data_IF_495429750782
#
_entry.id   IF_495429750782
#
_cell.length_a   1.000
_cell.length_b   1.000
_cell.length_c   1.000
_cell.angle_alpha   90.00
_cell.angle_beta   90.00
_cell.angle_gamma   90.00
#
_symmetry.space_group_name_H-M   'P 1'
#
loop_
_entity.id
_entity.type
_entity.pdbx_description
1 polymer ?
#
# COMPACT_ATOMS: atom_id res chain seq x y z
N UNK A 1 6.16 9.14 -9.23
CA UNK A 1 6.08 7.46 -9.45
C UNK A 1 7.33 7.83 -10.84
N UNK A 2 8.14 6.92 -10.31
CA UNK A 2 9.23 6.83 -11.50
C UNK A 2 9.49 7.72 -12.40
N UNK A 3 11.12 7.93 -12.61
CA UNK A 3 11.19 8.53 -13.77
C UNK A 3 10.60 8.74 -15.45
N UNK A 4 10.97 9.88 -16.01
CA UNK A 4 10.11 9.69 -17.32
C UNK A 4 11.14 8.87 -18.50
N UNK A 5 11.80 8.50 -17.97
CA UNK A 5 12.24 6.95 -18.82
C UNK A 5 11.65 5.68 -18.38
N UNK A 6 11.62 5.47 -17.17
CA UNK A 6 11.17 4.43 -16.85
C UNK A 6 9.65 4.25 -17.01
N UNK A 7 8.89 5.56 -16.73
CA UNK A 7 6.98 5.81 -17.39
C UNK A 7 7.03 5.07 -18.84
N UNK A 8 8.18 5.23 -19.70
CA UNK A 8 7.83 5.17 -21.01
C UNK A 8 7.98 3.83 -21.44
N UNK A 9 8.76 3.00 -20.41
CA UNK A 9 8.76 1.60 -20.42
C UNK A 9 7.72 0.85 -19.86
N UNK A 10 7.80 1.38 -18.74
CA UNK A 10 7.22 0.97 -17.47
C UNK A 10 5.78 -0.27 -17.81
N UNK A 11 5.47 -1.38 -17.83
CA UNK A 11 4.28 -1.85 -17.72
C UNK A 11 3.76 -1.81 -16.17
N UNK A 12 2.32 -1.76 -16.16
CA UNK A 12 1.85 -2.19 -14.64
C UNK A 12 2.06 -4.05 -14.33
N UNK A 13 2.09 -4.90 -15.89
CA UNK A 13 2.10 -6.27 -15.24
C UNK A 13 3.99 -6.59 -15.03
N UNK A 14 4.34 -5.90 -15.28
CA UNK A 14 5.92 -6.07 -15.21
C UNK A 14 6.54 -5.47 -13.91
N UNK A 15 5.76 -3.87 -13.14
CA UNK A 15 5.98 -3.85 -12.00
C UNK A 15 5.44 -4.67 -10.63
N UNK A 16 4.35 -5.43 -10.66
CA UNK A 16 3.69 -6.44 -10.35
C UNK A 16 4.18 -7.83 -10.21
N UNK A 17 5.09 -8.55 -11.23
CA UNK A 17 5.87 -9.19 -11.46
C UNK A 17 7.26 -9.13 -11.22
N UNK A 18 7.64 -7.55 -11.02
CA UNK A 18 8.86 -7.97 -10.54
C UNK A 18 9.14 -8.12 -9.13
N UNK A 19 8.09 -8.10 -8.31
CA UNK A 19 7.72 -8.31 -6.84
C UNK A 19 8.49 -7.77 -5.67
N UNK A 20 8.64 -6.39 -5.92
CA UNK A 20 9.14 -5.91 -5.37
C UNK A 20 9.01 -5.69 -4.08
N UNK A 21 9.12 -5.57 -2.93
CA UNK A 21 8.22 -5.02 -1.56
C UNK A 21 8.00 -3.55 -1.26
N UNK A 22 8.43 -2.60 -2.17
CA UNK A 22 8.24 -1.62 -2.15
C UNK A 22 7.70 -1.06 -4.00
N UNK A 23 7.21 -1.72 -4.31
CA UNK A 23 6.37 -1.78 -6.13
C UNK A 23 5.45 -0.12 -5.66
N UNK A 24 5.36 0.92 -6.37
CA UNK A 24 4.60 1.75 -5.97
C UNK A 24 3.51 1.42 -7.09
N UNK A 25 3.72 1.00 -7.85
CA UNK A 25 1.88 1.00 -8.56
C UNK A 25 1.69 -0.39 -7.92
N UNK A 26 2.19 -1.50 -7.57
CA UNK A 26 2.13 -2.44 -6.74
C UNK A 26 1.01 -2.25 -5.62
N UNK A 27 1.42 -1.09 -4.87
CA UNK A 27 0.55 0.00 -3.61
C UNK A 27 -0.32 0.11 -3.94
N UNK A 28 -0.20 0.97 -4.82
CA UNK A 28 -1.78 1.25 -5.64
C UNK A 28 -2.74 0.38 -5.89
N UNK A 29 -2.50 -0.82 -6.40
CA UNK A 29 -3.32 -1.90 -6.85
C UNK A 29 -3.98 -2.57 -5.88
N UNK A 30 -2.65 -2.75 -4.97
CA UNK A 30 -3.57 -3.65 -3.30
C UNK A 30 -4.69 -2.52 -2.88
N UNK A 31 -4.05 -1.41 -2.31
CA UNK A 31 -4.98 -0.24 -2.03
C UNK A 31 -6.72 -0.29 -3.23
N UNK A 32 -6.55 -0.51 -4.10
CA UNK A 32 -7.63 -0.92 -4.94
C UNK A 32 -8.56 -2.14 -5.12
N UNK A 33 -7.80 -2.87 -3.83
CA UNK A 33 -8.28 -4.34 -3.76
C UNK A 33 -8.18 -5.61 -4.70
N UNK A 34 -7.21 -4.98 -5.82
CA UNK A 34 -7.60 -5.37 -7.47
C UNK A 34 -6.86 -6.87 -7.54
N UNK A 35 -7.71 -7.45 -8.45
CA UNK A 35 -7.97 -8.98 -8.87
C UNK A 35 -6.70 -8.88 -10.20
N UNK A 36 -6.17 -9.89 -10.13
CA UNK A 36 -4.78 -10.16 -11.43
C UNK A 36 -5.52 -11.49 -12.05
N UNK A 37 -5.25 -11.42 -13.57
CA UNK A 37 -5.39 -12.23 -14.63
C UNK A 37 -4.47 -12.92 -15.10
N UNK A 38 -4.18 -14.15 -15.29
CA UNK A 38 -3.53 -14.86 -15.61
C UNK A 38 -3.70 -15.84 -16.73
N UNK A 39 -2.86 -16.02 -17.59
CA UNK A 39 -3.12 -16.56 -19.05
C UNK A 39 -2.07 -17.24 -19.40
N UNK A 40 -1.89 -19.00 -19.87
CA UNK A 40 -1.03 -20.08 -20.72
C UNK A 40 -1.97 -20.42 -21.52
N UNK A 41 -1.15 -20.09 -22.60
CA UNK A 41 -2.35 -20.53 -24.00
C UNK A 41 -3.72 -20.37 -23.63
N UNK A 42 -5.08 -21.58 -23.95
CA UNK A 42 -5.81 -20.98 -23.85
C UNK A 42 -6.60 -21.28 -22.39
N UNK A 43 -5.63 -21.58 -21.68
CA UNK A 43 -6.33 -21.17 -20.23
C UNK A 43 -6.21 -20.26 -19.33
N UNK A 44 -7.22 -19.85 -18.85
CA UNK A 44 -7.00 -18.42 -17.71
C UNK A 44 -7.38 -19.04 -16.44
N UNK A 45 -6.81 -18.26 -15.42
CA UNK A 45 -7.41 -18.21 -14.22
C UNK A 45 -7.29 -16.33 -13.56
N UNK A 46 -7.89 -16.54 -12.59
CA UNK A 46 -7.61 -15.18 -11.77
C UNK A 46 -7.47 -15.17 -10.37
N UNK A 47 -6.64 -14.40 -10.08
CA UNK A 47 -7.12 -14.10 -8.04
C UNK A 47 -6.67 -12.79 -7.89
N UNK A 48 -7.40 -12.53 -6.72
CA UNK A 48 -6.88 -11.27 -5.94
C UNK A 48 -5.70 -10.85 -5.82
N UNK A 49 -4.51 -10.04 -6.16
CA UNK A 49 -3.46 -9.66 -6.04
C UNK A 49 -2.88 -9.29 -4.73
N UNK A 50 -3.44 -9.42 -3.51
CA UNK A 50 -2.80 -9.54 -2.64
C UNK A 50 -2.32 -11.46 -2.07
N UNK A 51 -3.17 -12.17 -2.72
CA UNK A 51 -2.82 -13.74 -2.72
C UNK A 51 -1.64 -14.03 -3.89
N UNK A 52 -1.41 -12.55 -4.76
CA UNK A 52 -0.50 -13.31 -5.45
C UNK A 52 1.36 -13.24 -5.30
N UNK A 53 1.61 -12.68 -4.33
CA UNK A 53 2.89 -12.43 -3.39
C UNK A 53 3.07 -13.71 -2.33
N UNK A 54 3.44 -14.83 -2.54
CA UNK A 54 3.98 -15.96 -1.60
C UNK A 54 5.17 -15.81 -1.02
N UNK A 55 6.05 -14.59 -1.10
CA UNK A 55 7.34 -14.88 -0.46
C UNK A 55 8.22 -13.54 -1.39
N UNK A 56 9.09 -13.45 -0.77
CA UNK A 56 10.43 -12.19 -1.23
C UNK A 56 10.94 -13.05 -2.19
N UNK A 57 10.52 -12.12 -3.64
CA UNK A 57 10.56 -12.43 -4.99
C UNK A 57 9.96 -14.17 -5.56
N UNK A 58 9.27 -14.49 -4.47
CA UNK A 58 8.46 -15.54 -5.21
C UNK A 58 7.10 -15.17 -5.43
N UNK A 59 6.22 -15.64 -6.17
CA UNK A 59 4.54 -15.38 -6.97
C UNK A 59 4.15 -16.14 -7.22
N UNK A 60 2.91 -16.42 -6.79
CA UNK A 60 1.85 -17.89 -7.65
C UNK A 60 2.05 -17.46 -9.16
N UNK A 61 2.30 -17.55 -10.23
CA UNK A 61 2.62 -17.46 -11.27
C UNK A 61 3.70 -18.82 -11.72
N UNK A 62 2.81 -19.35 -12.69
CA UNK A 62 3.20 -20.51 -13.31
C UNK A 62 4.47 -20.18 -14.31
N UNK A 63 5.77 -20.73 -15.13
CA UNK A 63 6.94 -21.09 -15.70
C UNK A 63 6.18 -19.80 -17.00
N UNK A 64 5.19 -20.55 -17.48
CA UNK A 64 4.23 -20.30 -18.88
C UNK A 64 3.39 -19.55 -18.55
N UNK A 65 2.99 -18.92 -17.55
CA UNK A 65 1.87 -17.91 -17.06
C UNK A 65 2.34 -16.49 -17.43
N UNK A 66 1.47 -15.35 -18.27
CA UNK A 66 1.63 -14.07 -18.44
C UNK A 66 0.51 -13.43 -17.76
N UNK A 67 1.04 -12.28 -17.00
CA UNK A 67 -0.47 -11.23 -16.55
C UNK A 67 -1.23 -10.80 -17.88
N UNK A 68 -1.90 -10.97 -18.10
CA UNK A 68 -3.35 -10.37 -19.00
C UNK A 68 -3.74 -9.05 -18.82
N UNK A 69 -4.54 -9.06 -17.12
CA UNK A 69 -4.84 -7.73 -17.34
C UNK A 69 -5.15 -7.67 -15.36
N UNK A 70 -5.07 -6.24 -14.89
CA UNK A 70 -5.29 -6.08 -13.68
C UNK A 70 -6.68 -5.33 -13.39
N UNK A 71 -7.90 -5.95 -12.80
CA UNK A 71 -8.96 -4.99 -12.64
C UNK A 71 -9.07 -5.04 -11.33
N UNK A 72 -9.73 -3.86 -11.09
CA UNK A 72 -10.36 -3.19 -9.43
C UNK A 72 -11.79 -2.41 -10.21
N UNK A 73 -12.29 -2.80 -8.97
CA UNK A 73 -13.93 -1.62 -8.97
C UNK A 73 -13.82 -0.27 -9.14
N UNK A 74 -14.21 0.31 -10.22
CA UNK A 74 -14.15 1.74 -10.38
C UNK A 74 -14.76 2.59 -9.21
N UNK A 75 -13.94 3.42 -8.31
CA UNK A 75 -14.17 3.85 -7.38
C UNK A 75 -15.59 5.10 -7.33
N UNK A 76 -16.84 4.70 -6.79
CA UNK A 76 -17.68 4.87 -6.66
C UNK A 76 -18.00 7.00 -5.94
N UNK A 77 -19.34 6.81 -5.81
CA UNK A 77 -19.49 8.52 -4.94
C UNK A 77 -18.95 8.06 -3.66
N UNK A 78 -18.14 9.09 -2.91
CA UNK A 78 -17.52 8.87 -1.50
C UNK A 78 -16.33 8.26 -1.59
N UNK A 79 -16.25 7.57 -2.45
CA UNK A 79 -14.77 6.97 -2.60
C UNK A 79 -13.18 8.05 -2.12
N UNK A 80 -12.80 7.90 -1.66
CA UNK A 80 -11.59 9.12 -1.51
C UNK A 80 -10.13 7.73 -1.48
N UNK A 81 -8.97 8.39 -2.38
CA UNK A 81 -7.68 7.52 -2.58
C UNK A 81 -6.64 8.16 -2.40
N UNK A 82 -5.44 8.02 -1.66
CA UNK A 82 -4.50 8.84 -1.51
C UNK A 82 -3.36 7.82 -1.60
N UNK A 83 -1.88 8.35 -2.20
CA UNK A 83 -0.68 7.54 -2.33
C UNK A 83 0.44 8.04 -1.34
N UNK A 84 0.93 7.80 -0.58
CA UNK A 84 2.08 8.32 0.67
C UNK A 84 3.06 7.82 0.03
N UNK A 85 4.64 7.92 0.08
CA UNK A 85 5.76 7.58 -0.04
C UNK A 85 6.84 8.74 0.41
N UNK A 86 7.70 8.02 1.38
CA UNK A 86 9.21 8.47 2.07
C UNK A 86 10.20 7.95 1.17
N UNK A 87 10.92 8.63 0.97
CA UNK A 87 12.56 8.30 0.01
C UNK A 87 13.50 9.37 0.18
N UNK A 88 14.55 8.11 0.31
CA UNK A 88 16.08 9.47 1.00
C UNK A 88 16.12 10.62 -0.26
N UNK A 89 16.07 10.43 -1.31
CA UNK A 89 15.94 11.97 -2.47
C UNK A 89 15.10 12.88 -3.00
N UNK A 90 14.63 13.87 -2.96
CA UNK A 90 12.84 14.20 -3.32
C UNK A 90 12.61 13.85 -4.88
N UNK A 91 13.70 13.40 -5.42
CA UNK A 91 13.02 13.18 -7.01
C UNK A 91 13.39 11.27 -7.30
N UNK A 92 12.73 10.80 -8.12
CA UNK A 92 13.33 9.72 -8.87
C UNK A 92 14.14 8.20 -8.28
N UNK A 93 13.50 8.20 -6.51
CA UNK A 93 14.14 7.18 -5.49
C UNK A 93 13.09 6.27 -5.07
N UNK A 94 13.84 5.27 -4.71
CA UNK A 94 12.90 4.35 -4.37
C UNK A 94 12.61 4.28 -3.00
N UNK A 95 11.25 4.25 -2.52
CA UNK A 95 10.80 4.16 -1.58
C UNK A 95 11.51 3.61 -0.20
N UNK A 96 11.37 4.06 0.98
CA UNK A 96 12.07 3.58 2.17
C UNK A 96 11.07 2.38 2.41
N UNK A 97 9.52 3.39 2.63
CA UNK A 97 8.70 3.04 3.21
C UNK A 97 7.58 4.18 1.87
N UNK A 98 6.41 3.13 1.59
CA UNK A 98 5.33 3.79 0.81
C UNK A 98 3.95 3.29 1.38
N UNK A 99 3.21 4.02 1.31
CA UNK A 99 1.64 3.28 1.36
C UNK A 99 0.39 3.60 0.01
N UNK A 100 -0.69 3.18 0.14
CA UNK A 100 -1.68 3.75 -0.54
C UNK A 100 -3.40 3.52 0.18
N UNK A 101 -4.16 4.19 0.81
CA UNK A 101 -5.37 4.34 0.95
C UNK A 101 -6.29 4.58 0.00
N UNK A 102 -7.53 3.63 0.48
CA UNK A 102 -8.58 3.76 -0.47
C UNK A 102 -9.69 3.64 0.85
N UNK A 103 -10.51 4.57 0.59
CA UNK A 103 -11.98 4.93 1.80
C UNK A 103 -12.94 4.72 0.91
N UNK A 104 -13.92 4.71 0.98
CA UNK A 104 -15.48 5.16 1.52
C UNK A 104 -15.99 5.59 2.36
N UNK A 105 -16.85 7.20 2.20
CA UNK A 105 -17.39 7.51 3.11
C UNK A 105 -18.53 7.33 2.92
N UNK A 106 -19.65 7.13 3.92
CA UNK A 106 -21.21 7.40 4.35
C UNK A 106 -21.47 7.89 5.58
N UNK A 107 -22.16 8.61 5.35
CA UNK A 107 -22.32 9.44 6.71
C UNK A 107 -21.60 9.78 7.57
N UNK A 108 -21.04 10.40 7.23
CA UNK A 108 -19.60 10.97 8.06
C UNK A 108 -18.77 9.48 8.57
N UNK A 109 -18.96 8.63 8.58
CA UNK A 109 -18.02 7.61 8.54
C UNK A 109 -17.37 6.78 7.64
N UNK A 110 -16.54 5.92 8.16
CA UNK A 110 -15.61 4.97 7.05
C UNK A 110 -16.67 3.87 7.15
N UNK A 111 -16.79 3.20 5.90
CA UNK A 111 -17.81 2.21 5.29
C UNK A 111 -16.59 1.53 4.99
N UNK A 112 -15.91 1.59 3.84
CA UNK A 112 -15.21 1.11 3.89
C UNK A 112 -13.37 1.44 3.54
N UNK A 113 -12.77 0.07 4.24
CA UNK A 113 -11.29 0.95 4.33
C UNK A 113 -10.48 -0.63 3.40
N UNK A 114 -9.63 0.27 2.54
CA UNK A 114 -8.55 -0.98 2.17
C UNK A 114 -7.06 0.05 2.23
N UNK A 115 -6.03 -0.70 2.95
CA UNK A 115 -4.85 0.03 3.12
C UNK A 115 -3.02 -0.99 2.32
N UNK A 116 -2.45 -0.46 1.92
CA UNK A 116 -1.53 -1.17 1.66
C UNK A 116 0.05 -0.20 1.89
N UNK A 117 0.89 -1.32 2.22
CA UNK A 117 2.28 -0.76 2.69
C UNK A 117 3.26 -1.59 1.94
N UNK A 118 4.46 -0.74 1.35
CA UNK A 118 5.22 -1.76 1.11
C UNK A 118 6.73 -1.24 2.25
N UNK A 119 8.34 -1.76 1.87
CA UNK A 119 9.11 -1.69 2.58
C UNK A 119 8.87 -2.21 4.04
N UNK A 120 7.42 -2.46 4.75
CA UNK A 120 7.32 -3.13 6.10
C UNK A 120 7.22 -4.46 6.39
N UNK A 121 7.59 -5.34 5.22
CA UNK A 121 7.19 -6.86 5.03
C UNK A 121 8.20 -7.37 3.91
N UNK A 122 8.40 -8.87 3.62
CA UNK A 122 9.33 -9.06 2.52
C UNK A 122 8.37 -9.37 1.64
N UNK A 123 6.98 -8.90 1.21
CA UNK A 123 6.09 -8.58 0.30
C UNK A 123 5.31 -7.72 0.52
N UNK A 124 4.89 -7.11 -0.70
CA UNK A 124 3.86 -6.25 -0.60
C UNK A 124 2.52 -6.63 0.01
N UNK A 125 1.94 -5.75 0.73
CA UNK A 125 1.10 -6.50 1.82
C UNK A 125 0.05 -5.12 1.68
N UNK A 126 -1.63 -5.75 1.98
CA UNK A 126 -2.48 -5.16 3.01
C UNK A 126 -2.13 -4.74 3.99
N UNK A 127 -2.98 -3.95 5.02
CA UNK A 127 -3.39 -4.25 6.12
C UNK A 127 -4.35 -4.23 6.87
N UNK A 128 -5.18 -5.52 6.99
CA UNK A 128 -6.51 -5.98 7.32
C UNK A 128 -7.06 -5.08 8.61
N UNK A 129 -5.61 -5.24 9.80
CA UNK A 129 -6.65 -5.10 11.27
C UNK A 129 -6.46 -3.76 11.11
N UNK A 130 -5.81 -2.83 10.49
CA UNK A 130 -5.83 -1.65 10.49
C UNK A 130 -7.09 -0.87 9.92
N UNK A 131 -7.30 -1.61 8.20
CA UNK A 131 -8.22 -1.40 7.81
C UNK A 131 -9.83 -1.66 8.40
N UNK A 132 -10.04 -2.29 9.76
CA UNK A 132 -10.75 -3.16 10.25
C UNK A 132 -10.86 -2.18 11.53
N UNK A 133 -10.25 -1.57 11.80
CA UNK A 133 -9.91 -1.02 12.87
C UNK A 133 -10.88 0.77 12.52
N UNK A 134 -10.51 1.08 10.84
CA UNK A 134 -11.03 2.38 10.03
C UNK A 134 -12.62 1.98 10.48
N UNK A 135 -13.11 1.11 10.18
CA UNK A 135 -14.64 0.89 9.71
C UNK A 135 -15.64 1.56 10.27
N UNK A 136 -16.65 1.97 10.11
CA UNK A 136 -17.42 2.56 11.10
C UNK A 136 -16.95 3.79 12.24
N UNK A 137 -15.46 4.23 12.18
CA UNK A 137 -15.51 5.59 12.55
C UNK A 137 -15.51 6.67 11.78
N UNK A 138 -15.58 7.62 12.38
CA UNK A 138 -15.39 8.82 11.98
C UNK A 138 -13.75 9.56 11.85
N UNK A 139 -13.68 9.80 10.54
CA UNK A 139 -12.10 10.54 10.29
C UNK A 139 -12.11 11.40 10.88
N UNK A 140 -11.55 11.81 12.82
CA UNK A 140 -10.97 12.42 13.10
C UNK A 140 -9.62 11.70 13.58
N UNK A 141 -9.24 12.66 14.38
CA UNK A 141 -7.55 13.01 14.97
C UNK A 141 -7.54 11.58 16.19
N UNK A 142 -8.25 11.11 16.77
CA UNK A 142 -8.02 9.97 17.54
C UNK A 142 -8.30 8.84 16.47
N UNK A 143 -9.31 8.91 15.24
CA UNK A 143 -9.47 7.47 14.93
C UNK A 143 -7.65 7.77 13.85
N UNK A 144 -7.15 8.74 13.17
CA UNK A 144 -5.95 9.23 12.97
C UNK A 144 -4.74 8.40 14.01
N UNK A 145 -4.42 8.67 15.06
CA UNK A 145 -3.75 8.27 15.67
C UNK A 145 -3.86 6.65 15.77
N UNK A 146 -5.05 6.27 16.24
CA UNK A 146 -5.23 4.87 16.84
C UNK A 146 -5.23 3.64 15.45
N UNK A 147 -5.41 4.44 14.02
CA UNK A 147 -4.89 3.82 12.51
C UNK A 147 -3.75 3.69 12.54
N UNK A 148 -2.83 5.11 13.23
CA UNK A 148 -1.47 4.74 12.42
C UNK A 148 -0.69 3.82 13.48
N UNK A 149 -0.91 3.90 14.78
CA UNK A 149 -0.55 2.34 16.01
C UNK A 149 -1.29 1.41 15.72
N UNK A 150 -2.10 0.64 15.25
CA UNK A 150 -2.65 -0.26 14.61
C UNK A 150 -1.62 -0.67 13.36
N UNK A 151 -1.43 0.68 12.58
CA UNK A 151 -0.36 -0.44 11.00
C UNK A 151 0.82 -0.37 12.00
N UNK A 152 1.59 0.20 12.90
CA UNK A 152 2.72 -0.01 13.19
C UNK A 152 3.20 -1.46 13.74
N UNK A 153 1.68 -1.87 15.03
CA UNK A 153 1.84 -3.10 15.58
C UNK A 153 1.59 -4.43 14.38
N UNK A 154 0.94 -3.67 13.03
CA UNK A 154 0.95 -5.19 12.35
C UNK A 154 2.15 -5.71 10.94
N UNK A 155 3.24 -4.99 11.49
CA UNK A 155 3.98 -4.86 10.59
C UNK A 155 5.26 -5.52 10.87
N UNK A 156 6.09 -6.32 10.33
CA UNK A 156 7.50 -6.90 11.04
C UNK A 156 8.51 -6.32 10.11
N UNK A 157 8.75 -5.07 9.66
CA UNK A 157 10.08 -4.61 8.73
C UNK A 157 11.45 -5.14 9.40
N UNK A 158 12.28 -5.49 8.26
CA UNK A 158 13.57 -5.46 8.35
C UNK A 158 14.70 -4.30 8.64
N UNK A 159 15.61 -4.24 9.06
CA UNK A 159 16.83 -3.29 9.24
C UNK A 159 17.18 -3.22 7.74
N UNK A 160 17.49 -2.48 6.79
CA UNK A 160 18.41 -2.64 5.53
C UNK A 160 18.87 -1.46 5.37
N UNK A 161 19.68 -1.03 3.91
CA UNK A 161 20.29 0.03 3.24
C UNK A 161 19.52 1.37 3.46
N UNK A 162 17.70 1.31 3.18
CA UNK A 162 16.76 2.18 3.43
C UNK A 162 16.37 2.73 4.73
N UNK A 163 16.94 2.04 5.84
CA UNK A 163 16.39 2.03 7.08
C UNK A 163 16.11 1.15 8.12
N UNK A 164 16.46 1.42 9.35
CA UNK A 164 16.25 0.08 10.67
C UNK A 164 14.67 -0.14 10.54
N UNK A 165 14.75 -1.31 11.06
CA UNK A 165 13.30 -1.43 11.07
C UNK A 165 12.36 -0.30 12.11
N UNK A 166 12.82 0.30 13.28
CA UNK A 166 12.31 1.18 14.03
C UNK A 166 11.88 2.28 13.26
N UNK A 167 12.55 2.59 12.91
CA UNK A 167 12.51 3.84 11.36
C UNK A 167 11.38 3.67 10.82
N UNK A 168 11.44 2.25 9.98
CA UNK A 168 10.31 2.06 9.12
C UNK A 168 8.86 1.51 9.17
N UNK A 169 8.59 1.59 11.07
CA UNK A 169 7.52 1.47 11.67
C UNK A 169 7.38 3.00 11.88
N UNK A 170 8.12 3.62 12.42
CA UNK A 170 7.61 5.49 12.66
C UNK A 170 7.12 5.81 11.24
N UNK A 171 7.76 5.36 10.19
CA UNK A 171 7.57 6.15 8.87
C UNK A 171 6.45 5.43 8.57
N UNK A 172 6.15 4.34 8.46
CA UNK A 172 4.51 3.99 8.33
C UNK A 172 3.52 4.49 9.12
N UNK A 173 3.62 5.11 10.62
CA UNK A 173 2.51 5.32 11.49
C UNK A 173 2.33 6.76 10.51
N UNK A 174 3.41 7.64 10.15
CA UNK A 174 3.22 8.77 9.80
C UNK A 174 2.64 9.00 8.29
N UNK A 175 2.97 7.61 7.52
CA UNK A 175 2.46 7.89 6.10
C UNK A 175 1.22 7.91 6.34
N UNK A 176 0.41 7.33 7.51
CA UNK A 176 -1.18 6.83 7.72
C UNK A 176 -1.45 8.54 8.20
N UNK A 177 -0.51 9.00 9.44
CA UNK A 177 -1.59 10.39 9.59
C UNK A 177 -1.42 11.39 8.82
N UNK A 178 -0.62 11.45 7.62
CA UNK A 178 0.10 11.70 5.99
C UNK A 178 -1.24 11.67 5.14
N UNK A 179 -2.09 10.61 5.13
CA UNK A 179 -3.30 9.87 4.45
C UNK A 179 -4.63 10.92 5.18
N UNK A 180 -4.70 10.92 6.06
CA UNK A 180 -5.69 11.44 6.74
C UNK A 180 -5.40 13.37 7.02
N UNK A 181 -4.31 14.03 6.94
CA UNK A 181 -4.15 15.25 6.64
C UNK A 181 -4.79 15.44 4.90
N UNK A 182 -4.46 14.77 4.17
CA UNK A 182 -4.51 14.98 2.74
C UNK A 182 -6.02 14.78 2.75
N UNK A 183 -6.60 13.62 2.96
CA UNK A 183 -8.07 13.27 2.71
C UNK A 183 -8.78 13.93 3.68
N UNK A 184 -8.47 14.77 4.70
CA UNK A 184 -9.34 15.03 5.64
C UNK A 184 -9.13 16.24 6.00
N UNK A 185 -7.89 17.04 6.12
CA UNK A 185 -6.90 18.21 6.65
C UNK A 185 -7.12 18.31 8.06
N UNK A 186 -7.39 16.72 8.60
CA UNK A 186 -6.86 16.33 9.84
C UNK A 186 -5.44 16.39 10.40
N UNK A 187 -4.80 17.36 10.97
CA UNK A 187 -3.45 17.44 11.84
C UNK A 187 -3.52 16.55 13.18
N UNK A 188 -2.82 15.07 13.17
CA UNK A 188 -3.31 14.16 14.05
C UNK A 188 -1.70 14.44 15.17
N UNK A 189 -0.50 15.45 14.79
CA UNK A 189 0.28 15.21 15.51
C UNK A 189 1.64 14.54 14.91
N UNK A 190 2.46 14.38 15.06
CA UNK A 190 3.84 13.51 14.39
C UNK A 190 3.82 12.52 15.79
N UNK A 191 4.38 11.59 15.48
CA UNK A 191 4.95 10.10 16.47
C UNK A 191 6.21 10.88 16.62
N UNK A 192 6.71 11.33 17.75
CA UNK A 192 8.01 11.06 18.54
C UNK A 192 8.45 9.96 18.87
N UNK A 193 9.66 9.57 18.04
CA UNK A 193 10.41 8.94 18.51
C UNK A 193 10.54 8.83 20.03
N UNK A 194 9.99 7.67 21.04
CA UNK A 194 10.21 7.02 22.43
C UNK A 194 11.92 7.63 22.68
N UNK A 195 12.67 8.87 23.25
CA UNK A 195 14.08 8.42 23.18
C UNK A 195 14.27 7.43 25.01
N UNK A 196 14.10 6.39 24.43
CA UNK A 196 14.85 5.02 25.34
C UNK A 196 16.20 5.71 26.28
#
# INVERSE_FOLDING_TARGET
MGSLPIRQRATIAGNIVNASPIGDMTMVFLALDAEIGLVEGDSQRSLPLRDFFLGYKQLDLRPQELVEWVRFEKPGEGALFNFEKVSKRTHLDIASVNTAMALNISNGRIHTACLSAGGVAPIPRQLPQTAEYLIGRRPDAETARGAAETARSEVTPISDVRGSADYKRLLLGQLVLAHFNVLFGIEAGIFEEETA
#
